data_IF_474177095666
#
_entry.id   IF_474177095666
#
_cell.length_a   1.000
_cell.length_b   1.000
_cell.length_c   1.000
_cell.angle_alpha   90.00
_cell.angle_beta   90.00
_cell.angle_gamma   90.00
#
_symmetry.space_group_name_H-M   'P 1'
#
loop_
_entity.id
_entity.type
_entity.pdbx_description
1 polymer ?
#
# COMPACT_ATOMS: atom_id res chain seq x y z
N UNK A 1 16.95 -6.94 -22.68
CA UNK A 1 16.16 -7.49 -21.79
C UNK A 1 14.71 -7.08 -21.62
N UNK A 2 13.65 -7.76 -22.28
CA UNK A 2 12.26 -6.90 -22.69
C UNK A 2 11.58 -7.14 -21.40
N UNK A 3 11.15 -6.00 -20.22
CA UNK A 3 10.95 -6.28 -19.09
C UNK A 3 9.52 -6.66 -19.17
N UNK A 4 8.55 -7.26 -18.47
CA UNK A 4 7.46 -7.36 -18.26
C UNK A 4 6.26 -6.59 -18.49
N UNK A 5 5.25 -6.29 -18.95
CA UNK A 5 4.22 -5.21 -18.56
C UNK A 5 4.27 -4.75 -17.25
N UNK A 6 4.04 -5.69 -16.35
CA UNK A 6 3.32 -5.83 -14.80
C UNK A 6 4.51 -4.78 -14.16
N UNK A 7 5.75 -4.80 -14.57
CA UNK A 7 7.19 -4.35 -13.91
C UNK A 7 7.10 -2.78 -14.62
N UNK A 8 6.08 -2.07 -14.90
CA UNK A 8 5.59 -0.68 -15.59
C UNK A 8 4.68 -0.30 -14.32
N UNK A 9 3.71 -1.24 -13.84
CA UNK A 9 2.62 -0.79 -13.30
C UNK A 9 3.43 -0.82 -11.87
N UNK A 10 4.54 -1.94 -11.65
CA UNK A 10 4.93 -1.65 -10.16
C UNK A 10 6.15 0.14 -9.96
N UNK A 11 6.43 0.40 -10.85
CA UNK A 11 7.17 1.61 -11.82
C UNK A 11 6.55 2.80 -11.30
N UNK A 12 5.46 2.53 -11.55
CA UNK A 12 3.96 3.64 -11.44
C UNK A 12 3.47 3.97 -9.71
N UNK A 13 3.47 2.53 -9.45
CA UNK A 13 3.11 2.33 -7.91
C UNK A 13 3.93 2.67 -6.75
N UNK A 14 5.15 2.92 -7.47
CA UNK A 14 6.35 3.27 -6.61
C UNK A 14 6.43 4.81 -6.55
N UNK A 15 6.52 5.03 -7.57
CA UNK A 15 6.13 6.94 -7.64
C UNK A 15 4.53 7.38 -7.33
N UNK A 16 3.45 7.14 -7.62
CA UNK A 16 2.30 7.20 -7.06
C UNK A 16 2.37 7.25 -5.48
N UNK A 17 2.73 6.04 -4.93
CA UNK A 17 3.00 6.12 -3.29
C UNK A 17 3.69 6.76 -2.11
N UNK A 18 4.91 7.37 -3.63
CA UNK A 18 6.23 8.34 -2.59
C UNK A 18 5.14 9.70 -2.50
N UNK A 19 4.81 10.17 -3.52
CA UNK A 19 3.74 11.41 -3.44
C UNK A 19 2.62 10.78 -2.39
N UNK A 20 2.16 10.22 -2.25
CA UNK A 20 0.84 9.77 -1.55
C UNK A 20 1.23 10.03 0.18
N UNK A 21 2.57 9.58 0.71
CA UNK A 21 2.78 9.99 1.97
C UNK A 21 2.79 11.21 2.21
N UNK A 22 3.51 12.10 1.26
CA UNK A 22 3.55 14.01 1.56
C UNK A 22 2.13 14.61 1.66
N UNK A 23 1.49 13.68 0.95
CA UNK A 23 0.03 14.29 0.54
C UNK A 23 -0.93 13.85 1.49
N UNK A 24 -0.60 12.93 2.16
CA UNK A 24 -1.35 12.45 3.78
C UNK A 24 -0.66 13.47 4.56
N UNK A 25 0.74 13.38 4.92
CA UNK A 25 0.83 14.25 5.91
C UNK A 25 0.31 15.85 5.65
N UNK A 26 0.64 15.96 4.93
CA UNK A 26 0.36 17.85 4.21
C UNK A 26 -1.16 17.81 4.57
N UNK A 27 -2.43 16.50 4.16
CA UNK A 27 -3.86 16.66 4.41
C UNK A 27 -3.88 16.43 6.45
N UNK A 28 -3.09 15.87 6.69
CA UNK A 28 -3.80 15.22 8.39
C UNK A 28 -2.86 17.06 9.10
N UNK A 29 -2.39 17.29 8.59
CA UNK A 29 -1.82 18.76 9.32
C UNK A 29 -2.83 19.50 9.14
N UNK A 30 -4.31 19.51 8.62
CA UNK A 30 -5.35 20.80 9.02
C UNK A 30 -6.36 19.71 8.88
N UNK A 31 -6.37 19.04 8.86
CA UNK A 31 -7.61 17.95 8.91
C UNK A 31 -7.37 16.17 9.77
N UNK A 32 -8.47 15.87 10.59
CA UNK A 32 -8.49 14.76 11.45
C UNK A 32 -8.10 13.62 10.56
N UNK A 33 -7.94 12.60 11.23
CA UNK A 33 -7.70 11.70 10.12
C UNK A 33 -8.67 10.73 10.09
N UNK A 34 -9.69 10.70 10.40
CA UNK A 34 -11.43 10.38 9.82
C UNK A 34 -11.70 11.20 8.54
N UNK A 35 -11.68 12.45 8.83
CA UNK A 35 -11.96 13.29 7.65
C UNK A 35 -10.99 12.98 6.49
N UNK A 36 -9.92 12.65 6.63
CA UNK A 36 -9.03 12.67 5.30
C UNK A 36 -9.27 11.16 5.16
N UNK A 37 -9.20 10.02 5.73
CA UNK A 37 -9.69 9.18 4.82
C UNK A 37 -10.67 9.32 4.21
N UNK A 38 -12.13 9.63 4.06
CA UNK A 38 -13.21 9.67 3.93
C UNK A 38 -13.12 10.45 2.62
N UNK A 39 -11.86 11.44 2.85
CA UNK A 39 -11.72 12.17 1.55
C UNK A 39 -10.99 11.64 0.62
N UNK A 40 -9.66 10.30 1.37
CA UNK A 40 -8.90 9.88 0.31
C UNK A 40 -10.35 8.47 -0.33
N UNK A 41 -11.15 8.30 0.07
CA UNK A 41 -11.80 7.40 -0.71
C UNK A 41 -12.49 8.53 -1.86
N UNK A 42 -12.85 9.69 -0.75
CA UNK A 42 -13.36 10.35 -2.63
C UNK A 42 -12.60 10.34 -3.85
N UNK A 43 -11.23 10.82 -3.63
CA UNK A 43 -10.15 10.58 -4.14
C UNK A 43 -10.34 9.48 -5.14
N UNK A 44 -10.30 8.20 -4.73
CA UNK A 44 -10.88 7.03 -5.25
C UNK A 44 -12.03 6.63 -6.00
N UNK A 45 -12.90 6.71 -5.49
CA UNK A 45 -13.96 7.11 -6.53
C UNK A 45 -14.30 8.09 -7.53
N UNK A 46 -13.43 9.24 -7.45
CA UNK A 46 -13.42 10.13 -8.92
C UNK A 46 -12.66 9.24 -9.80
N UNK A 47 -11.50 8.50 -9.36
CA UNK A 47 -10.77 8.10 -10.37
C UNK A 47 -10.65 7.07 -10.99
N UNK A 48 -11.91 5.89 -10.32
CA UNK A 48 -12.27 4.73 -10.42
C UNK A 48 -13.45 4.83 -11.85
N UNK A 49 -13.87 5.66 -12.09
CA UNK A 49 -14.85 5.91 -13.54
C UNK A 49 -13.94 5.70 -14.86
N UNK A 50 -12.80 6.17 -14.76
CA UNK A 50 -11.54 7.16 -15.76
C UNK A 50 -10.85 5.68 -15.92
N UNK A 51 -10.82 4.74 -15.24
CA UNK A 51 -9.68 3.50 -14.95
C UNK A 51 -10.90 2.16 -15.27
N UNK A 52 -12.11 2.57 -15.16
CA UNK A 52 -12.91 1.11 -15.37
C UNK A 52 -13.22 0.97 -16.87
N UNK A 53 -13.00 -0.46 -17.16
CA UNK A 53 -12.97 -0.39 -18.60
C UNK A 53 -14.30 -1.16 -19.22
N UNK A 54 -15.53 -0.53 -18.03
CA UNK A 54 -16.43 -0.91 -18.64
C UNK A 54 -17.15 -2.80 -18.67
N UNK A 55 -16.78 -3.43 -17.99
CA UNK A 55 -16.84 -5.00 -18.18
C UNK A 55 -17.57 -5.44 -16.87
N UNK A 56 -18.54 -5.48 -16.79
CA UNK A 56 -18.82 -6.40 -15.89
C UNK A 56 -18.59 -6.60 -14.17
N UNK A 57 -18.98 -5.53 -13.16
CA UNK A 57 -18.93 -5.47 -12.08
C UNK A 57 -19.34 -6.86 -11.19
N UNK A 58 -19.99 -6.84 -11.54
CA UNK A 58 -20.91 -8.54 -10.55
C UNK A 58 -20.51 -10.27 -11.35
N UNK A 59 -19.95 -10.16 -12.57
CA UNK A 59 -19.84 -11.51 -13.12
C UNK A 59 -18.49 -11.82 -12.96
N UNK A 60 -18.27 -11.86 -11.72
CA UNK A 60 -17.21 -12.55 -11.11
C UNK A 60 -17.52 -13.80 -9.80
N UNK A 61 -17.11 -14.48 -9.36
CA UNK A 61 -17.32 -15.39 -8.51
C UNK A 61 -17.21 -14.93 -6.99
N UNK A 62 -18.13 -15.40 -6.29
CA UNK A 62 -18.10 -14.88 -4.99
C UNK A 62 -16.96 -15.31 -4.37
N UNK A 63 -16.13 -16.14 -4.60
CA UNK A 63 -14.34 -16.47 -4.15
C UNK A 63 -13.59 -15.26 -4.26
N UNK A 64 -14.07 -14.75 -5.53
CA UNK A 64 -13.24 -13.99 -6.10
C UNK A 64 -13.26 -12.09 -5.55
N UNK A 65 -14.73 -12.43 -5.09
CA UNK A 65 -15.05 -10.74 -4.49
C UNK A 65 -14.79 -11.14 -2.91
N UNK A 66 -14.53 -12.56 -2.54
CA UNK A 66 -14.20 -12.27 -1.08
C UNK A 66 -12.75 -11.92 -0.68
N UNK A 67 -12.00 -12.53 -1.60
CA UNK A 67 -10.21 -11.58 -2.02
C UNK A 67 -10.50 -10.25 -2.47
N UNK A 68 -11.30 -9.71 -2.99
CA UNK A 68 -11.04 -8.08 -3.07
C UNK A 68 -11.66 -7.57 -1.98
N UNK A 69 -12.94 -7.80 -1.23
CA UNK A 69 -13.51 -7.02 -0.22
C UNK A 69 -12.28 -7.37 1.30
N UNK A 70 -12.16 -8.40 1.21
CA UNK A 70 -10.83 -8.34 2.67
C UNK A 70 -9.92 -7.49 2.35
N UNK A 71 -9.69 -7.67 0.87
CA UNK A 71 -8.29 -6.73 0.61
C UNK A 71 -8.54 -5.24 0.70
N UNK A 72 -9.88 -4.61 0.63
CA UNK A 72 -10.67 -3.43 0.70
C UNK A 72 -10.67 -3.09 1.83
N UNK A 73 -10.96 -4.03 3.09
CA UNK A 73 -11.28 -3.83 4.47
C UNK A 73 -9.63 -3.67 4.95
N UNK A 74 -8.87 -4.20 4.58
CA UNK A 74 -7.48 -3.93 5.44
C UNK A 74 -6.17 -2.68 4.74
N UNK A 75 -6.65 -2.53 3.58
CA UNK A 75 -6.28 -1.53 2.90
C UNK A 75 -6.61 -0.28 3.27
N UNK A 76 -8.20 -0.21 3.68
CA UNK A 76 -9.04 0.87 4.88
C UNK A 76 -8.61 1.20 5.92
N UNK A 77 -8.04 -0.42 6.80
CA UNK A 77 -7.74 0.23 7.93
C UNK A 77 -6.17 0.67 8.21
N UNK A 78 -5.48 0.13 7.32
CA UNK A 78 -4.19 0.24 7.13
C UNK A 78 -3.92 2.16 6.84
N UNK A 79 -4.55 2.24 5.87
CA UNK A 79 -4.58 4.06 5.64
C UNK A 79 -5.12 4.80 6.90
N UNK A 80 -6.69 4.10 7.55
CA UNK A 80 -6.59 4.88 8.72
C UNK A 80 -5.58 5.29 9.61
N UNK A 81 -5.02 3.94 10.12
CA UNK A 81 -3.69 3.92 10.95
C UNK A 81 -2.39 4.59 10.35
N UNK A 82 -2.26 4.84 9.31
CA UNK A 82 -1.54 5.64 8.89
C UNK A 82 -1.52 7.28 9.14
N UNK A 83 -3.00 7.27 8.48
CA UNK A 83 -3.25 8.63 8.55
C UNK A 83 -3.35 9.20 10.10
N UNK A 84 -4.05 8.34 10.91
CA UNK A 84 -3.69 8.40 12.31
C UNK A 84 -2.52 8.75 12.67
N UNK A 85 -1.55 7.88 12.26
CA UNK A 85 -0.01 8.16 12.72
C UNK A 85 0.39 9.38 12.54
N UNK A 86 0.15 10.00 11.20
CA UNK A 86 0.74 11.56 10.71
C UNK A 86 0.20 12.47 11.53
N UNK A 87 -1.32 12.21 11.66
CA UNK A 87 -1.88 12.97 12.57
C UNK A 87 -1.75 13.32 14.02
N UNK A 88 -0.75 12.38 14.61
CA UNK A 88 -0.60 12.15 15.93
C UNK A 88 0.71 12.44 16.14
N UNK A 89 1.49 13.67 15.28
CA UNK A 89 2.84 14.57 15.16
C UNK A 89 3.51 13.02 14.68
N UNK A 90 3.29 12.18 13.96
CA UNK A 90 4.24 11.55 12.91
C UNK A 90 4.90 12.15 12.18
N UNK A 91 6.41 12.25 11.79
CA UNK A 91 6.62 12.93 10.53
C UNK A 91 6.57 11.89 9.54
N UNK A 92 6.42 11.87 8.28
CA UNK A 92 6.57 11.50 7.16
C UNK A 92 7.30 11.09 6.83
N UNK A 93 8.53 11.77 7.02
CA UNK A 93 10.30 10.81 6.82
C UNK A 93 10.60 9.79 7.74
N UNK A 94 9.82 9.26 8.80
CA UNK A 94 9.43 8.27 9.84
C UNK A 94 8.52 7.29 9.25
N UNK A 95 7.39 7.71 9.45
CA UNK A 95 6.54 6.61 9.57
C UNK A 95 6.21 5.95 7.99
N UNK A 96 6.20 7.20 7.01
CA UNK A 96 6.23 6.45 4.95
C UNK A 96 7.43 5.26 5.23
N UNK A 97 8.56 5.24 5.68
CA UNK A 97 9.42 4.20 5.68
C UNK A 97 9.20 2.96 6.08
N UNK A 98 8.81 3.45 7.80
CA UNK A 98 8.05 2.26 8.90
C UNK A 98 6.89 1.60 7.83
N UNK A 99 5.72 2.24 7.56
CA UNK A 99 5.13 1.34 6.78
C UNK A 99 4.69 0.89 5.81
N UNK A 100 6.13 1.59 4.95
CA UNK A 100 6.70 0.82 3.61
C UNK A 100 7.16 -1.53 4.04
N UNK A 101 7.17 -1.17 5.12
CA UNK A 101 7.57 -2.73 5.42
C UNK A 101 6.45 -3.42 5.47
N UNK A 102 5.45 -2.96 5.41
CA UNK A 102 4.51 -4.32 4.44
C UNK A 102 4.88 -5.49 3.45
N UNK A 103 5.80 -5.22 2.82
CA UNK A 103 6.28 -6.60 1.92
C UNK A 103 7.09 -7.32 2.80
N UNK A 104 7.19 -7.56 4.11
CA UNK A 104 8.15 -8.27 5.01
C UNK A 104 6.81 -9.16 5.37
N UNK A 105 5.61 -9.03 5.45
CA UNK A 105 4.72 -9.99 5.68
C UNK A 105 4.44 -10.95 4.84
N UNK A 106 4.66 -10.41 3.28
CA UNK A 106 4.22 -10.36 2.49
C UNK A 106 5.27 -11.78 1.88
N UNK A 107 6.38 -11.22 2.48
CA UNK A 107 7.63 -12.29 1.69
C UNK A 107 7.61 -13.59 2.83
N UNK A 108 6.74 -13.21 4.45
CA UNK A 108 6.58 -14.36 5.21
C UNK A 108 5.68 -15.52 4.81
N UNK A 109 4.58 -14.98 4.28
CA UNK A 109 3.12 -15.51 4.30
C UNK A 109 3.24 -15.84 2.98
N UNK A 110 3.83 -15.88 2.32
CA UNK A 110 3.53 -16.02 0.31
C UNK A 110 4.06 -17.86 0.77
N UNK A 111 4.86 -18.22 0.96
CA UNK A 111 5.24 -19.44 0.72
C UNK A 111 4.29 -20.29 1.02
N UNK A 112 3.55 -19.81 2.43
CA UNK A 112 2.49 -20.91 3.23
C UNK A 112 1.30 -20.68 2.60
N UNK A 113 0.62 -19.97 2.06
CA UNK A 113 -0.31 -19.37 1.45
C UNK A 113 -0.23 -19.53 0.23
N UNK A 114 0.42 -19.12 -0.75
CA UNK A 114 0.89 -19.32 -2.49
C UNK A 114 1.86 -19.65 -2.40
N UNK A 115 2.41 -21.21 -1.95
CA UNK A 115 3.07 -22.01 -1.86
C UNK A 115 4.41 -21.70 -3.01
N UNK A 116 5.09 -20.16 -2.87
CA UNK A 116 6.11 -19.85 -3.38
C UNK A 116 7.70 -20.50 -2.66
N UNK A 117 8.70 -20.19 -3.11
CA UNK A 117 10.27 -20.13 -2.62
C UNK A 117 10.41 -19.25 -2.16
N UNK A 118 11.10 -19.41 -1.38
CA UNK A 118 12.29 -17.74 -1.11
C UNK A 118 13.59 -18.00 -1.22
N UNK A 119 13.95 -17.27 -1.77
CA UNK A 119 15.85 -17.50 -2.22
C UNK A 119 16.65 -16.93 -0.80
N UNK A 120 17.47 -17.35 -0.46
CA UNK A 120 18.22 -16.72 0.32
C UNK A 120 18.70 -15.80 -0.26
N UNK A 121 18.47 -15.14 -1.56
CA UNK A 121 19.10 -13.25 -2.08
C UNK A 121 17.94 -12.90 -1.50
N UNK A 122 16.27 -13.10 -1.54
CA UNK A 122 15.26 -12.68 -1.09
C UNK A 122 15.36 -12.42 0.54
N UNK A 123 15.53 -13.37 0.77
CA UNK A 123 15.83 -13.15 2.29
C UNK A 123 16.75 -12.20 2.86
N UNK A 124 17.93 -12.30 2.47
CA UNK A 124 19.03 -10.82 2.50
C UNK A 124 18.39 -9.44 1.88
N UNK A 125 17.66 -9.37 1.31
CA UNK A 125 17.12 -8.26 0.58
C UNK A 125 15.88 -7.80 1.90
N UNK A 126 15.10 -8.78 2.27
CA UNK A 126 14.46 -8.41 3.61
C UNK A 126 14.98 -7.92 4.66
N UNK A 127 16.04 -8.45 4.81
CA UNK A 127 17.14 -8.29 6.20
C UNK A 127 17.56 -6.91 5.93
N UNK A 128 18.24 -6.15 4.56
CA UNK A 128 18.65 -4.69 4.17
C UNK A 128 17.41 -4.13 4.07
N UNK A 129 16.06 -3.99 3.95
CA UNK A 129 15.23 -3.17 3.82
C UNK A 129 14.41 -2.88 5.22
N UNK A 130 14.79 -3.69 6.09
CA UNK A 130 14.96 -3.39 7.61
C UNK A 130 15.62 -3.11 8.35
N UNK A 131 17.10 -3.03 7.66
CA UNK A 131 18.30 -2.24 8.33
C UNK A 131 17.95 -0.38 7.63
N UNK A 132 17.24 -0.58 6.77
CA UNK A 132 16.93 0.62 5.98
C UNK A 132 16.34 1.56 6.61
N UNK A 133 15.05 1.03 7.02
CA UNK A 133 14.36 1.25 7.74
C UNK A 133 14.11 1.71 9.24
N UNK A 134 15.21 1.14 9.90
CA UNK A 134 15.70 1.15 11.57
C UNK A 134 16.67 2.91 11.10
N UNK A 135 17.56 2.83 10.63
CA UNK A 135 18.35 3.96 10.27
C UNK A 135 17.86 5.23 9.85
N UNK A 136 16.58 5.02 8.69
CA UNK A 136 15.39 6.14 8.50
C UNK A 136 14.68 6.31 9.54
N UNK A 137 14.40 6.22 10.66
CA UNK A 137 13.63 6.48 11.42
C UNK A 137 14.34 6.48 12.85
N UNK A 138 15.76 6.79 13.08
CA UNK A 138 16.56 7.15 13.76
C UNK A 138 16.71 8.72 13.93
#
# INVERSE_FOLDING_TARGET
>A
MHLPPWFWMAAVVIISWGIVGLLQKLSTNHLPADSALIWLVVGFLLLEPLMYPGKALFHYSLRSLTWAVLSGIFNALGAWALLAAMYRGGKASIVSPLTALYPLIVALVAPVLLHESITLLQGLGVACALIAVVLLST
#
